data_IF_683592440964
#
_entry.id   IF_683592440964
#
_cell.length_a   1.000
_cell.length_b   1.000
_cell.length_c   1.000
_cell.angle_alpha   90.00
_cell.angle_beta   90.00
_cell.angle_gamma   90.00
#
_symmetry.space_group_name_H-M   'P 1'
#
loop_
_entity.id
_entity.type
_entity.pdbx_description
1 polymer ?
#
# COMPACT_ATOMS: atom_id res chain seq x y z
N UNK A 1 -14.07 -20.78 -9.34
CA UNK A 1 -14.65 -20.75 -10.34
C UNK A 1 -15.30 -19.49 -10.18
N UNK A 2 -14.87 -18.15 -11.26
CA UNK A 2 -15.55 -17.10 -11.16
C UNK A 2 -17.19 -16.55 -11.47
N UNK A 3 -17.53 -15.60 -10.80
CA UNK A 3 -19.12 -15.89 -10.55
C UNK A 3 -19.47 -14.69 -11.53
N UNK A 4 -20.10 -15.20 -12.68
CA UNK A 4 -20.82 -14.25 -13.68
C UNK A 4 -21.55 -13.06 -13.51
N UNK A 5 -21.75 -13.01 -12.26
CA UNK A 5 -22.42 -11.55 -11.58
C UNK A 5 -21.67 -10.43 -10.96
N UNK A 6 -20.62 -10.84 -10.97
CA UNK A 6 -19.47 -10.01 -10.25
C UNK A 6 -19.01 -8.90 -11.59
N UNK A 7 -19.13 -7.88 -11.11
CA UNK A 7 -17.95 -7.22 -12.11
C UNK A 7 -16.52 -7.30 -12.53
N UNK A 8 -16.39 -6.79 -13.71
CA UNK A 8 -14.53 -7.20 -14.35
C UNK A 8 -13.89 -6.32 -13.14
N UNK A 9 -14.15 -5.41 -12.68
CA UNK A 9 -13.41 -4.58 -11.47
C UNK A 9 -13.42 -5.29 -10.41
N UNK A 10 -14.11 -5.84 -9.71
CA UNK A 10 -14.03 -6.93 -8.45
C UNK A 10 -13.22 -7.84 -8.51
N UNK A 11 -13.22 -8.56 -9.46
CA UNK A 11 -12.69 -9.58 -10.09
C UNK A 11 -11.31 -9.29 -10.08
N UNK A 12 -10.83 -8.40 -10.53
CA UNK A 12 -9.44 -8.15 -10.74
C UNK A 12 -9.44 -7.74 -9.40
N UNK A 13 -9.37 -6.93 -8.86
CA UNK A 13 -9.70 -6.55 -7.64
C UNK A 13 -9.21 -7.86 -6.69
N UNK A 14 -9.91 -8.57 -6.68
CA UNK A 14 -10.32 -9.97 -5.79
C UNK A 14 -8.45 -10.86 -6.54
N UNK A 15 -7.97 -10.66 -7.46
CA UNK A 15 -6.68 -11.16 -8.28
C UNK A 15 -5.80 -10.31 -7.25
N UNK A 16 -5.43 -9.26 -7.23
CA UNK A 16 -5.08 -7.80 -7.01
C UNK A 16 -4.59 -8.66 -5.54
N UNK A 17 -5.67 -8.72 -4.35
CA UNK A 17 -5.30 -9.11 -3.29
C UNK A 17 -4.67 -10.51 -2.97
N UNK A 18 -4.88 -12.00 -3.57
CA UNK A 18 -4.36 -12.56 -3.86
C UNK A 18 -2.93 -13.06 -4.39
N UNK A 19 -2.14 -11.45 -5.04
CA UNK A 19 -1.04 -11.33 -5.47
C UNK A 19 -0.32 -10.52 -4.59
N UNK A 20 -0.83 -9.48 -3.81
CA UNK A 20 -0.49 -8.79 -2.60
C UNK A 20 -0.36 -7.54 -3.77
N UNK A 21 -1.16 -7.38 -4.64
CA UNK A 21 -1.00 -6.49 -6.03
C UNK A 21 -1.40 -5.11 -6.30
N UNK A 22 -0.96 -3.84 -6.71
CA UNK A 22 -1.65 -3.00 -7.28
C UNK A 22 -1.58 -2.74 -8.53
N UNK A 23 -2.70 -2.57 -9.70
CA UNK A 23 -2.69 -1.94 -10.35
C UNK A 23 -3.03 -0.40 -10.99
N UNK A 24 -2.10 0.15 -11.61
CA UNK A 24 -2.56 1.87 -11.98
C UNK A 24 -2.66 1.96 -13.61
N UNK A 25 -3.20 2.91 -13.76
CA UNK A 25 -3.64 3.16 -15.41
C UNK A 25 -2.63 4.64 -15.37
N UNK A 26 -1.54 4.68 -16.27
CA UNK A 26 -0.80 5.58 -15.98
C UNK A 26 -0.47 6.07 -17.74
N UNK A 27 -0.71 6.64 -18.34
CA UNK A 27 -0.37 7.30 -19.67
C UNK A 27 -0.89 6.61 -20.90
N UNK A 28 -2.26 5.98 -20.49
CA UNK A 28 -2.68 5.09 -21.48
C UNK A 28 -2.81 3.53 -21.42
N UNK A 29 -2.05 3.20 -20.42
CA UNK A 29 -1.37 1.76 -20.27
C UNK A 29 -1.64 1.70 -18.83
N UNK A 30 -2.27 0.31 -18.61
CA UNK A 30 -2.16 -0.67 -17.28
C UNK A 30 -1.08 -1.05 -16.92
N UNK A 31 -0.60 -0.92 -15.66
CA UNK A 31 0.64 -1.27 -15.29
C UNK A 31 0.30 -1.91 -13.55
N UNK A 32 1.02 -3.25 -14.12
CA UNK A 32 0.65 -4.06 -12.75
C UNK A 32 2.03 -4.38 -11.76
N UNK A 33 1.54 -4.26 -10.87
CA UNK A 33 2.99 -4.21 -9.21
C UNK A 33 2.27 -5.53 -8.46
N UNK A 34 3.65 -6.31 -8.50
CA UNK A 34 3.05 -7.45 -7.85
C UNK A 34 3.86 -7.50 -7.02
N UNK A 35 3.62 -8.46 -5.55
CA UNK A 35 4.15 -8.47 -4.40
C UNK A 35 4.39 -7.20 -3.42
N UNK A 36 5.69 -7.43 -2.66
CA UNK A 36 6.06 -6.19 -1.79
C UNK A 36 7.26 -5.57 -2.14
N UNK A 37 8.52 -5.89 -2.88
CA UNK A 37 9.67 -5.87 -3.57
C UNK A 37 8.92 -4.23 -4.86
N UNK A 38 9.28 -3.53 -4.70
CA UNK A 38 9.47 -2.32 -5.82
C UNK A 38 10.86 -2.28 -6.28
N UNK A 39 10.97 -3.62 -6.84
CA UNK A 39 12.48 -3.90 -7.64
C UNK A 39 12.01 -3.09 -8.82
N UNK A 40 11.33 -2.97 -10.18
CA UNK A 40 10.89 -2.79 -10.84
C UNK A 40 10.26 -1.68 -10.90
N UNK A 41 10.18 -0.80 -9.95
CA UNK A 41 9.27 0.87 -10.02
C UNK A 41 11.04 1.83 -10.05
N UNK A 42 10.35 3.30 -10.89
CA UNK A 42 11.14 4.07 -10.96
C UNK A 42 11.88 4.34 -10.21
N UNK A 43 12.97 5.04 -9.11
CA UNK A 43 13.14 5.54 -8.57
C UNK A 43 13.35 7.10 -8.39
N UNK A 44 12.75 8.07 -8.08
CA UNK A 44 12.98 9.47 -8.25
C UNK A 44 13.28 10.24 -6.37
N UNK A 45 13.88 11.12 -6.67
CA UNK A 45 14.05 11.98 -5.48
C UNK A 45 13.73 13.19 -5.32
N UNK A 46 12.68 13.46 -4.33
CA UNK A 46 12.04 14.54 -4.60
C UNK A 46 12.98 15.69 -3.09
N UNK A 47 13.09 16.50 -3.41
CA UNK A 47 13.83 18.09 -2.72
C UNK A 47 12.82 19.03 -2.87
N UNK A 48 12.91 20.20 -1.67
CA UNK A 48 12.44 21.32 -1.58
C UNK A 48 11.87 21.96 -2.75
N UNK A 49 13.10 21.85 -3.86
CA UNK A 49 13.03 22.88 -5.00
C UNK A 49 11.61 22.11 -6.06
N UNK A 50 11.56 20.50 -5.51
CA UNK A 50 9.99 20.34 -6.00
C UNK A 50 8.82 20.71 -5.81
N UNK A 51 9.01 21.07 -4.45
CA UNK A 51 7.24 21.47 -3.54
C UNK A 51 6.93 23.13 -3.96
N UNK A 52 5.93 22.95 -4.40
CA UNK A 52 4.94 24.46 -4.62
C UNK A 52 4.34 25.04 -3.26
N UNK A 53 4.06 24.14 -2.61
CA UNK A 53 3.41 24.43 -1.44
C UNK A 53 3.73 23.67 0.15
N UNK A 54 2.56 23.77 0.82
CA UNK A 54 2.76 23.16 1.98
C UNK A 54 2.59 21.86 2.14
N UNK A 55 3.20 20.85 2.51
CA UNK A 55 3.01 19.52 2.80
C UNK A 55 1.97 18.71 4.22
N UNK A 56 1.04 18.29 3.33
CA UNK A 56 0.08 17.73 4.33
C UNK A 56 0.64 16.26 4.41
N UNK A 57 0.70 15.98 6.08
CA UNK A 57 1.26 14.76 6.82
C UNK A 57 0.34 14.11 7.90
N UNK A 58 -0.29 12.76 7.50
CA UNK A 58 -1.28 12.31 7.92
C UNK A 58 -0.27 11.06 8.63
N UNK A 59 -0.22 11.37 10.09
CA UNK A 59 0.54 9.77 10.57
C UNK A 59 -0.07 8.81 11.11
N UNK A 60 -1.34 9.08 11.30
CA UNK A 60 -2.21 7.96 12.21
C UNK A 60 -3.84 7.38 11.40
N UNK A 61 -4.20 6.90 11.04
CA UNK A 61 -5.71 6.44 10.65
C UNK A 61 -6.46 6.22 11.47
N UNK A 62 -6.20 6.52 13.34
CA UNK A 62 -6.27 5.61 14.22
C UNK A 62 -6.63 4.32 14.44
N UNK A 63 -7.08 4.08 15.34
CA UNK A 63 -6.58 2.59 16.50
C UNK A 63 -7.37 1.50 15.53
N UNK A 64 -9.02 2.11 15.00
CA UNK A 64 -9.79 1.41 14.40
C UNK A 64 -9.53 0.69 13.11
N UNK A 65 -8.73 1.54 12.48
CA UNK A 65 -8.00 1.33 10.80
C UNK A 65 -6.71 0.34 11.25
N UNK A 66 -6.03 -0.05 12.65
CA UNK A 66 -4.97 -0.57 12.36
C UNK A 66 -5.15 -2.50 12.73
N UNK A 67 -4.58 -2.94 11.99
CA UNK A 67 -4.35 -4.49 12.27
C UNK A 67 -3.21 -5.05 12.59
N UNK A 68 -3.18 -6.32 13.35
CA UNK A 68 -2.23 -6.88 13.90
C UNK A 68 -2.42 -8.54 13.66
N UNK A 69 -3.77 -8.79 13.37
CA UNK A 69 -3.72 -10.20 13.05
C UNK A 69 -4.41 -10.38 11.82
N UNK A 70 -4.46 -11.13 10.91
CA UNK A 70 -5.64 -11.59 9.71
C UNK A 70 -5.33 -12.96 9.77
N UNK A 71 -7.11 -12.72 9.61
CA UNK A 71 -7.71 -14.51 9.58
C UNK A 71 -8.72 -14.20 7.78
N UNK A 72 -9.15 -15.58 8.10
CA UNK A 72 -10.00 -15.58 6.83
C UNK A 72 -10.19 -16.92 6.00
N UNK A 73 -10.18 -16.75 4.67
CA UNK A 73 -10.82 -18.27 4.17
C UNK A 73 -9.85 -18.44 2.86
N UNK A 74 -9.53 -19.34 2.19
CA UNK A 74 -8.84 -19.65 1.25
C UNK A 74 -9.31 -21.12 -0.06
N UNK A 75 -9.09 -21.40 -0.85
CA UNK A 75 -9.76 -22.44 -1.36
C UNK A 75 -8.95 -23.45 -1.17
N UNK A 76 -8.86 -24.47 -1.08
CA UNK A 76 -8.43 -25.64 -0.50
C UNK A 76 -8.17 -26.68 -1.70
N UNK A 77 -7.07 -26.50 -2.49
CA UNK A 77 -7.13 -27.67 -3.49
C UNK A 77 -7.21 -29.29 -2.76
N UNK A 78 -6.62 -29.53 -1.89
CA UNK A 78 -6.49 -31.06 -0.94
C UNK A 78 -7.77 -31.32 -0.93
N UNK A 79 -9.02 -30.02 -0.37
CA UNK A 79 -10.15 -30.58 0.28
C UNK A 79 -11.31 -29.84 -1.23
N UNK A 80 -10.85 -29.89 -2.20
CA UNK A 80 -11.95 -30.45 -3.34
C UNK A 80 -12.59 -28.52 -3.95
N UNK A 81 -11.03 -27.81 -3.23
CA UNK A 81 -11.65 -26.50 -3.62
C UNK A 81 -12.88 -25.77 -2.72
N UNK A 82 -12.89 -26.37 -1.75
CA UNK A 82 -13.62 -25.86 -1.10
C UNK A 82 -13.29 -24.94 0.12
N UNK A 83 -13.94 -23.48 0.23
CA UNK A 83 -13.53 -22.57 1.23
C UNK A 83 -13.36 -22.74 2.55
N UNK A 84 -11.98 -23.16 3.29
CA UNK A 84 -11.54 -23.83 4.25
C UNK A 84 -10.62 -22.44 4.58
N UNK A 85 -10.62 -22.14 6.25
CA UNK A 85 -10.00 -21.27 7.04
C UNK A 85 -8.57 -21.61 7.15
N UNK A 86 -7.43 -20.65 6.70
CA UNK A 86 -6.16 -20.58 6.97
C UNK A 86 -5.60 -20.24 8.65
N UNK A 87 -4.81 -20.71 8.88
CA UNK A 87 -4.47 -20.85 10.35
C UNK A 87 -4.28 -19.05 10.94
N UNK A 88 -4.91 -18.53 11.09
CA UNK A 88 -4.47 -16.77 11.34
C UNK A 88 -2.67 -16.41 11.60
N UNK A 89 -2.35 -15.47 10.75
CA UNK A 89 -1.28 -14.65 11.15
C UNK A 89 -1.76 -13.55 12.17
N UNK A 90 -0.72 -13.73 13.07
CA UNK A 90 -0.70 -12.70 14.59
C UNK A 90 0.64 -12.11 14.26
N UNK A 91 1.26 -10.89 14.64
CA UNK A 91 1.94 -10.52 15.05
C UNK A 91 2.51 -10.26 16.68
N UNK A 92 2.90 -10.74 17.42
CA UNK A 92 2.94 -10.64 18.62
C UNK A 92 3.64 -9.42 19.06
N UNK A 93 4.38 -8.37 18.51
CA UNK A 93 5.05 -6.90 18.98
C UNK A 93 4.08 -6.57 18.66
N UNK A 94 3.26 -6.09 17.58
CA UNK A 94 2.05 -4.87 16.96
C UNK A 94 0.93 -5.46 18.07
N UNK A 95 0.49 -6.37 18.48
CA UNK A 95 -0.58 -7.12 19.32
C UNK A 95 0.21 -6.47 20.83
N UNK A 96 1.22 -6.44 21.21
CA UNK A 96 2.18 -6.06 22.73
C UNK A 96 2.02 -4.57 22.46
N UNK A 97 2.14 -3.92 21.09
CA UNK A 97 1.67 -2.54 20.96
C UNK A 97 0.64 -1.72 20.80
N UNK A 98 -0.17 -2.75 20.68
CA UNK A 98 -1.30 -1.86 20.19
C UNK A 98 -2.75 -2.61 21.67
N UNK A 99 -1.62 -3.52 22.51
CA UNK A 99 -2.69 -3.93 23.66
C UNK A 99 -3.63 -4.78 23.94
N UNK A 100 -3.90 -5.50 22.54
CA UNK A 100 -5.19 -6.54 22.28
C UNK A 100 -4.95 -6.55 20.70
N UNK A 101 -5.54 -8.11 19.82
CA UNK A 101 -5.60 -8.82 18.58
C UNK A 101 -6.27 -7.94 18.00
N UNK A 102 -6.02 -6.83 16.79
CA UNK A 102 -6.86 -6.68 15.86
C UNK A 102 -7.20 -7.09 14.84
N UNK A 103 -8.32 -8.28 14.17
CA UNK A 103 -8.20 -8.71 13.72
C UNK A 103 -8.93 -8.04 11.97
N UNK A 104 -8.36 -8.70 11.03
CA UNK A 104 -8.76 -8.17 9.46
C UNK A 104 -9.57 -9.10 9.21
N UNK A 105 -10.34 -9.40 8.21
CA UNK A 105 -11.01 -10.92 7.69
C UNK A 105 -10.41 -10.46 6.29
N UNK A 106 -10.10 -11.55 5.58
CA UNK A 106 -9.89 -11.52 4.55
C UNK A 106 -10.49 -12.68 3.26
N UNK A 107 -10.82 -13.11 2.33
CA UNK A 107 -11.08 -13.86 1.42
C UNK A 107 -10.03 -14.11 0.21
N UNK A 108 -9.62 -15.67 0.28
CA UNK A 108 -8.47 -15.36 -1.10
C UNK A 108 -9.00 -16.36 -1.97
N UNK A 109 -9.89 -15.70 -2.49
CA UNK A 109 -10.71 -16.78 -3.33
C UNK A 109 -9.56 -17.34 -4.85
N UNK A 110 -8.44 -16.88 -5.07
CA UNK A 110 -7.81 -17.48 -5.92
C UNK A 110 -6.35 -18.21 -5.25
N UNK A 111 -6.44 -18.24 -3.92
CA UNK A 111 -5.40 -18.54 -3.24
C UNK A 111 -5.64 -20.05 -3.02
N UNK A 112 -4.44 -21.28 -3.44
CA UNK A 112 -4.84 -22.55 -3.20
C UNK A 112 -4.14 -23.43 -1.86
N UNK A 113 -3.55 -22.62 -1.31
CA UNK A 113 -2.26 -22.77 -0.50
C UNK A 113 -2.45 -22.77 0.80
N UNK A 114 -2.48 -22.50 2.19
CA UNK A 114 -2.35 -22.29 3.44
C UNK A 114 -1.32 -21.26 3.85
N UNK A 115 -0.23 -21.96 3.25
CA UNK A 115 1.18 -21.02 3.60
C UNK A 115 1.60 -20.12 2.45
N UNK A 116 0.80 -20.09 1.25
CA UNK A 116 0.35 -18.75 0.45
C UNK A 116 -0.58 -17.63 1.65
N UNK A 117 -1.13 -18.54 1.44
CA UNK A 117 -2.42 -17.43 2.40
C UNK A 117 -2.09 -16.70 3.54
N UNK A 118 -1.40 -17.56 4.37
CA UNK A 118 -0.51 -16.75 5.84
C UNK A 118 0.58 -15.86 5.29
N UNK A 119 1.53 -16.11 4.01
CA UNK A 119 2.72 -15.14 3.35
C UNK A 119 2.12 -13.82 3.65
N UNK A 120 0.45 -13.91 2.63
CA UNK A 120 -0.20 -12.68 1.91
C UNK A 120 -0.71 -12.03 3.14
N UNK A 121 -1.06 -12.70 4.44
CA UNK A 121 -1.70 -12.39 5.28
C UNK A 121 -0.86 -11.13 6.12
N UNK A 122 0.05 -11.79 6.19
CA UNK A 122 1.26 -11.24 6.83
C UNK A 122 1.90 -9.82 5.89
N UNK A 123 1.95 -9.83 4.53
CA UNK A 123 1.93 -8.76 4.12
C UNK A 123 0.94 -7.53 4.33
N UNK A 124 -0.44 -8.15 4.32
CA UNK A 124 -1.27 -6.99 4.76
C UNK A 124 -1.18 -6.33 6.36
N UNK A 125 -0.59 -7.13 7.19
CA UNK A 125 -0.75 -6.56 8.50
C UNK A 125 0.77 -5.40 8.46
N UNK A 126 1.85 -6.42 7.65
CA UNK A 126 3.06 -4.95 7.66
C UNK A 126 2.87 -3.70 6.70
N UNK A 127 1.84 -3.74 5.73
CA UNK A 127 1.21 -2.92 5.01
C UNK A 127 0.66 -1.76 5.34
N UNK A 128 -0.84 -2.56 6.66
CA UNK A 128 -1.29 -1.85 7.43
C UNK A 128 -0.77 -0.71 8.67
N UNK A 129 0.70 -0.93 8.87
CA UNK A 129 1.24 -0.84 9.89
C UNK A 129 2.20 0.74 9.43
N UNK A 130 2.13 0.32 7.92
CA UNK A 130 2.89 1.79 7.56
C UNK A 130 1.62 2.98 6.61
N UNK A 131 1.38 3.40 8.27
CA UNK A 131 0.32 4.22 7.94
C UNK A 131 0.28 5.71 7.62
N UNK A 132 1.54 6.13 7.80
CA UNK A 132 1.89 7.46 7.59
C UNK A 132 1.79 7.59 5.90
N UNK A 133 0.37 8.90 5.65
CA UNK A 133 0.44 9.48 4.32
C UNK A 133 1.10 10.80 4.30
N UNK A 134 1.09 11.39 2.82
CA UNK A 134 1.75 12.31 2.75
C UNK A 134 1.32 12.81 1.52
N UNK A 135 0.53 13.97 1.21
CA UNK A 135 0.63 14.86 0.38
C UNK A 135 1.47 16.02 0.01
N UNK A 136 1.60 15.74 -1.26
CA UNK A 136 2.78 16.50 -1.50
C UNK A 136 2.17 17.44 -2.89
N UNK A 137 2.04 18.69 -2.58
CA UNK A 137 1.91 19.69 -3.48
C UNK A 137 2.76 20.02 -4.68
N UNK A 138 3.39 18.82 -5.65
CA UNK A 138 4.75 19.77 -6.34
C UNK A 138 4.21 20.86 -7.35
N UNK A 139 5.80 21.42 -8.23
CA UNK A 139 5.69 21.67 -9.34
C UNK A 139 6.01 20.86 -10.45
N UNK A 140 5.80 21.46 -11.66
CA UNK A 140 5.93 20.48 -12.84
C UNK A 140 7.07 19.46 -13.07
N UNK A 141 7.88 19.69 -12.42
CA UNK A 141 9.53 18.46 -12.36
C UNK A 141 9.03 17.50 -11.58
N UNK A 142 7.77 17.37 -11.14
CA UNK A 142 7.52 16.11 -9.83
C UNK A 142 6.47 15.39 -11.75
N UNK A 143 6.79 15.90 -12.58
CA UNK A 143 5.25 15.40 -14.14
C UNK A 143 6.10 13.82 -13.80
N UNK A 144 7.05 13.91 -14.23
CA UNK A 144 8.02 12.01 -14.78
C UNK A 144 7.34 11.30 -13.53
N UNK A 145 7.10 11.59 -12.39
CA UNK A 145 6.44 10.28 -11.66
C UNK A 145 5.30 10.28 -11.59
N UNK A 146 4.82 8.87 -11.42
CA UNK A 146 3.95 7.65 -11.98
C UNK A 146 3.30 7.10 -10.79
N UNK A 147 2.26 6.69 -10.29
CA UNK A 147 1.35 6.23 -9.57
C UNK A 147 2.33 4.64 -9.42
N UNK A 148 2.49 4.30 -8.14
CA UNK A 148 3.58 3.13 -7.85
C UNK A 148 5.08 3.02 -8.33
N UNK A 149 5.39 4.19 -8.59
CA UNK A 149 6.84 4.75 -8.39
C UNK A 149 7.31 4.93 -6.93
N UNK A 150 8.35 4.40 -7.20
CA UNK A 150 9.05 4.98 -5.66
C UNK A 150 9.73 6.59 -5.39
N UNK A 151 9.42 6.96 -4.21
CA UNK A 151 9.86 8.44 -4.40
C UNK A 151 10.42 8.60 -3.04
N UNK A 152 12.06 8.90 -2.78
CA UNK A 152 12.95 9.04 -2.04
C UNK A 152 12.79 10.86 -1.62
N UNK A 153 12.14 10.88 -0.29
CA UNK A 153 12.45 12.32 0.26
C UNK A 153 13.69 12.71 0.50
N UNK A 154 13.70 14.08 0.27
CA UNK A 154 14.71 14.84 0.70
C UNK A 154 14.31 16.18 0.76
N UNK A 155 14.00 16.20 2.04
CA UNK A 155 13.25 17.96 2.98
C UNK A 155 14.40 18.28 3.79
N UNK A 156 14.90 19.59 3.98
CA UNK A 156 15.82 19.72 4.71
C UNK A 156 15.33 20.79 5.41
N UNK A 157 13.73 20.65 6.23
CA UNK A 157 13.23 22.25 7.25
C UNK A 157 13.84 21.84 8.09
N UNK A 158 14.53 23.07 8.27
CA UNK A 158 15.30 23.57 9.96
C UNK A 158 13.95 24.07 10.31
N UNK A 159 13.45 23.86 11.46
CA UNK A 159 12.76 24.28 12.93
C UNK A 159 11.60 23.66 13.29
N UNK A 160 10.61 22.71 12.63
CA UNK A 160 9.34 22.24 13.10
C UNK A 160 9.51 20.55 13.48
N UNK A 161 10.55 20.35 13.10
CA UNK A 161 10.98 18.69 12.96
C UNK A 161 12.39 18.26 13.33
N UNK A 162 13.27 19.08 13.97
CA UNK A 162 14.78 19.54 13.78
C UNK A 162 15.64 18.47 14.66
N UNK A 163 15.07 17.14 14.85
CA UNK A 163 15.82 16.26 15.63
C UNK A 163 14.98 14.96 14.95
N UNK A 164 14.28 14.69 13.95
CA UNK A 164 14.00 13.74 13.20
C UNK A 164 14.56 13.39 12.35
N UNK A 165 15.15 12.86 11.44
CA UNK A 165 15.51 12.66 10.39
C UNK A 165 14.28 11.72 9.62
N UNK A 166 12.90 11.87 10.02
CA UNK A 166 11.96 10.97 9.13
C UNK A 166 11.67 11.11 7.68
N UNK A 167 12.15 12.13 7.18
CA UNK A 167 11.94 12.78 5.70
C UNK A 167 13.10 12.20 4.95
N UNK A 168 14.23 12.20 5.90
CA UNK A 168 15.44 12.28 4.74
C UNK A 168 15.97 11.48 4.42
N UNK A 169 16.06 11.42 3.09
CA UNK A 169 16.14 9.27 2.55
C UNK A 169 14.99 8.86 2.93
N UNK A 170 14.00 9.15 3.27
CA UNK A 170 13.12 8.28 3.64
C UNK A 170 12.16 7.48 2.33
N UNK A 171 11.92 6.41 1.94
CA UNK A 171 11.47 6.10 0.73
C UNK A 171 9.68 5.77 0.49
N UNK A 172 8.83 6.60 -0.15
CA UNK A 172 7.71 6.06 -0.21
C UNK A 172 6.93 5.54 -1.59
N UNK A 173 5.54 4.93 -1.26
CA UNK A 173 5.32 4.65 -2.45
C UNK A 173 4.32 5.55 -3.38
N UNK A 174 4.34 6.34 -4.28
CA UNK A 174 2.94 6.87 -4.87
C UNK A 174 1.61 6.29 -5.17
N UNK A 175 0.95 6.54 -4.75
CA UNK A 175 -0.59 5.89 -4.05
C UNK A 175 -1.79 6.88 -5.13
N UNK A 176 -1.07 7.77 -5.41
CA UNK A 176 -2.04 8.49 -5.84
C UNK A 176 -1.18 9.97 -6.56
N UNK A 177 -1.95 10.54 -8.10
CA UNK A 177 -0.95 11.24 -8.91
C UNK A 177 -2.41 12.24 -9.58
N UNK A 178 -2.29 13.54 -9.03
CA UNK A 178 -3.16 14.30 -9.30
C UNK A 178 -2.48 16.17 -10.30
N UNK A 179 -3.13 16.10 -11.61
CA UNK A 179 -2.70 16.96 -12.28
C UNK A 179 -3.37 18.39 -11.49
N UNK A 180 -2.88 19.45 -11.45
CA UNK A 180 -3.60 20.65 -10.97
C UNK A 180 -3.64 21.67 -11.97
N UNK A 181 -4.76 22.75 -11.78
CA UNK A 181 -5.14 23.57 -12.94
C UNK A 181 -4.09 24.94 -12.72
N UNK A 182 -3.59 24.95 -12.02
CA UNK A 182 -2.41 25.88 -11.45
C UNK A 182 -0.94 25.49 -11.84
N UNK A 183 -0.78 24.33 -13.05
CA UNK A 183 0.32 23.59 -13.88
C UNK A 183 1.22 23.46 -12.67
N UNK A 184 0.76 22.43 -11.77
CA UNK A 184 1.29 21.51 -10.75
C UNK A 184 0.46 20.03 -10.46
N UNK A 185 1.64 19.59 -9.89
CA UNK A 185 1.56 17.90 -9.57
C UNK A 185 0.92 17.56 -8.05
N UNK A 186 -0.55 17.22 -7.62
CA UNK A 186 -0.03 16.72 -6.27
C UNK A 186 0.17 15.23 -6.35
N UNK A 187 0.83 14.91 -5.15
CA UNK A 187 1.06 13.24 -5.14
C UNK A 187 1.02 13.24 -3.84
N UNK A 188 0.32 11.87 -3.68
CA UNK A 188 -0.21 11.09 -2.66
C UNK A 188 1.12 9.78 -2.41
N UNK A 189 1.34 9.94 -1.09
CA UNK A 189 2.32 9.12 -0.86
C UNK A 189 2.49 8.11 0.28
#
# INVERSE_FOLDING_TARGET
MIPLDQSPVSIMESMLVCCAGSIAYTQGKYELQVGVAIANSRSHTLNETHLRDNVTIQTDGGKNNRINAVRGTFLDEDNFYLSTDFSPYRDSTYESEDGEALYGDVNFQFVKNNIRAQRLAKIMVERNRQSLSLTLPCNLNAFPVSVNDKVTLSLDRDGAFSNETIFNGKEFMVTGWKMTPNGGVDLEL
#
